data_IF_472794601766
#
_entry.id   IF_472794601766
#
_cell.length_a   1.000
_cell.length_b   1.000
_cell.length_c   1.000
_cell.angle_alpha   90.00
_cell.angle_beta   90.00
_cell.angle_gamma   90.00
#
_symmetry.space_group_name_H-M   'P 1'
#
loop_
_entity.id
_entity.type
_entity.pdbx_description
1 polymer ?
#
# COMPACT_ATOMS: atom_id res chain seq x y z
N UNK A 1 -2.07 -6.16 0.03
CA UNK A 1 -2.83 -6.03 -1.03
C UNK A 1 -4.33 -6.06 -0.68
N UNK A 2 -5.34 -5.28 -1.32
CA UNK A 2 -6.14 -4.69 -0.78
C UNK A 2 -7.25 -5.47 -2.28
N UNK A 3 -7.09 -6.93 -2.54
CA UNK A 3 -8.07 -7.43 -3.47
C UNK A 3 -9.03 -8.62 -2.64
N UNK A 4 -10.19 -8.36 -3.53
CA UNK A 4 -11.10 -8.97 -2.82
C UNK A 4 -10.63 -10.42 -2.57
N UNK A 5 -11.41 -11.33 -1.41
CA UNK A 5 -10.78 -12.60 -0.99
C UNK A 5 -11.64 -13.54 -1.79
N UNK A 6 -13.20 -13.08 -2.47
CA UNK A 6 -13.80 -14.23 -3.14
C UNK A 6 -13.74 -14.06 -4.51
N UNK A 7 -13.18 -12.50 -5.10
CA UNK A 7 -12.83 -12.53 -6.50
C UNK A 7 -11.54 -12.62 -7.00
N UNK A 8 -10.84 -11.90 -6.08
CA UNK A 8 -9.34 -12.18 -6.29
C UNK A 8 -8.87 -10.58 -7.24
N UNK A 9 -10.05 -9.74 -7.49
CA UNK A 9 -10.11 -8.71 -8.43
C UNK A 9 -9.68 -7.39 -7.35
N UNK A 10 -8.64 -6.50 -7.74
CA UNK A 10 -8.68 -5.22 -6.79
C UNK A 10 -10.03 -4.46 -7.45
N UNK A 11 -10.89 -3.49 -6.26
CA UNK A 11 -11.54 -3.02 -6.70
C UNK A 11 -11.90 -1.89 -8.19
N UNK A 12 -10.49 -1.68 -8.55
CA UNK A 12 -10.42 -0.58 -9.99
C UNK A 12 -10.73 -1.67 -10.77
N UNK A 13 -10.28 -3.16 -10.72
CA UNK A 13 -10.30 -4.11 -11.68
C UNK A 13 -11.66 -4.25 -12.30
N UNK A 14 -12.48 -4.20 -10.76
CA UNK A 14 -13.72 -4.17 -11.11
C UNK A 14 -14.60 -3.31 -11.47
N UNK A 15 -14.47 -2.10 -11.37
CA UNK A 15 -15.26 -0.69 -11.27
C UNK A 15 -15.01 -0.30 -13.11
N UNK A 16 -13.53 -0.85 -13.17
CA UNK A 16 -12.98 0.39 -14.69
C UNK A 16 -12.52 -1.15 -15.60
N UNK A 17 -12.29 -2.12 -14.71
CA UNK A 17 -11.69 -2.97 -15.98
C UNK A 17 -10.02 -3.12 -16.12
N UNK A 18 -9.55 -2.09 -15.74
CA UNK A 18 -8.01 -2.53 -15.49
C UNK A 18 -7.45 -1.75 -14.12
N UNK A 19 -6.07 -2.52 -13.78
CA UNK A 19 -5.32 -1.59 -12.66
C UNK A 19 -4.84 -0.21 -13.22
N UNK A 20 -4.98 0.81 -12.79
CA UNK A 20 -4.32 1.93 -12.95
C UNK A 20 -2.93 1.57 -12.74
N UNK A 21 -1.99 2.24 -13.62
CA UNK A 21 -0.94 2.22 -13.82
C UNK A 21 -0.15 3.92 -13.94
N UNK A 22 1.16 3.74 -13.41
CA UNK A 22 1.82 5.26 -12.97
C UNK A 22 2.06 5.58 -14.59
N UNK A 23 1.72 6.79 -14.87
CA UNK A 23 2.04 7.32 -16.10
C UNK A 23 3.24 8.29 -15.94
N UNK A 24 4.50 7.53 -16.47
CA UNK A 24 5.71 7.97 -16.42
C UNK A 24 6.19 8.91 -17.32
N UNK A 25 5.62 9.62 -18.51
CA UNK A 25 6.39 10.26 -19.32
C UNK A 25 4.35 10.86 -20.11
N UNK A 26 4.57 12.05 -20.53
CA UNK A 26 3.52 12.84 -21.55
C UNK A 26 4.64 12.49 -23.11
N UNK A 27 3.56 11.86 -24.02
CA UNK A 27 3.96 11.48 -25.22
C UNK A 27 4.66 13.51 -25.93
N UNK A 28 5.90 13.11 -26.40
CA UNK A 28 6.58 13.99 -27.28
C UNK A 28 5.73 14.94 -28.15
N UNK A 29 5.08 14.35 -28.88
CA UNK A 29 4.65 15.46 -29.89
C UNK A 29 3.21 16.07 -29.89
N UNK A 30 3.02 16.73 -30.46
CA UNK A 30 2.13 18.00 -29.97
C UNK A 30 0.73 18.18 -29.47
N UNK A 31 0.83 17.84 -28.63
CA UNK A 31 -0.94 18.28 -27.74
C UNK A 31 -0.56 19.68 -27.74
N UNK A 32 -2.11 20.60 -28.18
CA UNK A 32 -1.99 21.71 -27.97
C UNK A 32 -1.64 22.67 -26.54
N UNK A 33 -1.33 23.36 -26.87
CA UNK A 33 -0.63 24.20 -25.32
C UNK A 33 -1.48 23.64 -24.19
N UNK A 34 -2.37 24.15 -23.69
CA UNK A 34 -3.57 23.48 -22.79
C UNK A 34 -3.27 21.80 -22.29
N UNK A 35 -3.58 21.25 -23.44
CA UNK A 35 -3.50 19.76 -23.03
C UNK A 35 -2.24 19.19 -22.28
N UNK A 36 -0.98 20.13 -22.53
CA UNK A 36 0.28 19.76 -22.16
C UNK A 36 0.14 20.14 -20.82
N UNK A 37 -0.28 21.70 -20.49
CA UNK A 37 -0.32 22.31 -18.98
C UNK A 37 -0.80 21.53 -18.32
N UNK A 38 -2.01 20.71 -18.72
CA UNK A 38 -3.13 19.82 -17.50
C UNK A 38 -2.45 18.36 -17.69
N UNK A 39 -1.75 17.99 -18.96
CA UNK A 39 -0.79 16.81 -18.53
C UNK A 39 -0.06 16.47 -17.77
N UNK A 40 1.36 17.85 -17.67
CA UNK A 40 2.03 18.25 -16.78
C UNK A 40 1.50 18.54 -15.41
N UNK A 41 0.55 19.04 -15.09
CA UNK A 41 -0.36 19.05 -14.37
C UNK A 41 -1.08 17.63 -13.05
N UNK A 42 -0.99 17.15 -13.74
CA UNK A 42 -1.64 15.76 -13.70
C UNK A 42 -0.31 14.90 -13.36
N UNK A 43 0.69 14.37 -14.05
CA UNK A 43 1.60 13.62 -13.64
C UNK A 43 2.31 14.50 -12.20
N UNK A 44 2.18 15.97 -11.72
CA UNK A 44 2.62 16.28 -10.49
C UNK A 44 1.41 15.68 -9.56
N UNK A 45 0.23 16.04 -9.47
CA UNK A 45 -0.62 15.63 -8.81
C UNK A 45 -0.70 14.28 -8.56
N UNK A 46 -0.63 13.13 -9.54
CA UNK A 46 -0.20 11.72 -9.18
C UNK A 46 1.14 11.21 -8.56
N UNK A 47 2.26 11.92 -8.93
CA UNK A 47 3.52 12.12 -8.13
C UNK A 47 3.38 12.85 -6.44
N UNK A 48 2.64 13.58 -6.02
CA UNK A 48 2.13 14.29 -5.05
C UNK A 48 1.37 13.24 -4.01
N UNK A 49 0.25 12.63 -4.94
CA UNK A 49 -0.52 11.76 -4.11
C UNK A 49 -0.15 10.14 -3.96
N UNK A 50 1.19 9.42 -4.64
CA UNK A 50 1.65 8.58 -4.57
C UNK A 50 2.69 8.76 -3.46
N UNK A 51 3.29 10.03 -2.96
CA UNK A 51 3.96 10.64 -1.79
C UNK A 51 3.37 10.23 -0.84
N UNK A 52 2.19 10.91 -0.88
CA UNK A 52 1.54 10.98 0.26
C UNK A 52 0.60 9.92 0.81
N UNK A 53 0.67 8.77 -0.26
CA UNK A 53 0.47 6.80 0.11
C UNK A 53 1.78 6.55 0.95
N UNK A 54 2.53 6.54 0.38
CA UNK A 54 3.47 5.87 0.75
C UNK A 54 3.97 6.32 2.31
N UNK A 55 4.50 7.71 2.42
CA UNK A 55 4.55 8.48 4.05
C UNK A 55 3.03 8.57 5.38
N UNK A 56 2.14 7.81 4.40
CA UNK A 56 0.80 7.26 5.06
C UNK A 56 0.94 5.77 5.57
N UNK A 57 1.29 5.38 5.25
CA UNK A 57 1.61 3.39 5.02
C UNK A 57 2.65 2.89 6.02
N UNK A 58 3.96 4.06 5.85
CA UNK A 58 4.83 4.40 6.79
C UNK A 58 4.27 5.02 8.44
N UNK A 59 3.31 5.93 8.31
CA UNK A 59 2.84 5.84 9.62
C UNK A 59 1.52 5.11 10.13
N UNK A 60 1.22 4.23 9.15
CA UNK A 60 0.11 3.47 9.97
C UNK A 60 0.82 2.50 9.91
N UNK A 61 1.99 1.85 9.70
CA UNK A 61 2.95 0.57 10.09
C UNK A 61 3.30 0.91 11.15
N UNK A 62 4.02 2.20 11.42
CA UNK A 62 4.60 2.38 12.57
C UNK A 62 3.70 2.06 13.96
N UNK A 63 2.52 2.59 13.92
CA UNK A 63 1.54 2.57 14.99
C UNK A 63 0.91 1.14 14.94
N UNK A 64 0.86 0.44 13.79
CA UNK A 64 0.19 -0.86 14.13
C UNK A 64 1.30 -1.89 15.12
N UNK A 65 2.54 -1.60 14.13
CA UNK A 65 3.64 -1.88 15.09
C UNK A 65 3.61 -1.52 16.84
N UNK A 66 3.27 -0.39 17.07
CA UNK A 66 3.31 -0.07 18.29
C UNK A 66 2.04 -1.40 19.04
N UNK A 67 0.87 -1.72 18.41
CA UNK A 67 0.24 -1.77 18.99
C UNK A 67 0.36 -3.80 19.13
N UNK A 68 1.24 -4.49 18.67
CA UNK A 68 1.78 -5.52 18.40
C UNK A 68 2.58 -5.71 20.24
N UNK A 69 2.29 -6.87 20.65
CA UNK A 69 2.40 -7.19 21.80
C UNK A 69 4.15 -7.51 21.60
N UNK A 70 5.30 -7.06 22.71
CA UNK A 70 6.65 -6.92 22.68
C UNK A 70 6.57 -8.71 22.48
N UNK A 71 7.52 -9.24 21.32
CA UNK A 71 8.27 -10.20 21.47
C UNK A 71 9.43 -10.49 21.65
N UNK A 72 9.78 -9.34 22.36
CA UNK A 72 11.20 -9.44 23.14
C UNK A 72 11.36 -9.85 23.61
N UNK A 73 12.14 -11.54 24.32
CA UNK A 73 12.31 -12.07 25.37
C UNK A 73 12.74 -11.71 26.48
N UNK A 74 12.99 -10.56 26.87
CA UNK A 74 12.88 -9.96 27.58
C UNK A 74 12.06 -9.02 28.31
N UNK A 75 10.67 -9.33 27.60
CA UNK A 75 10.01 -8.75 28.18
C UNK A 75 8.48 -9.18 27.86
N UNK A 76 8.66 -10.69 27.08
CA UNK A 76 7.61 -11.60 27.32
C UNK A 76 7.99 -12.76 27.90
N UNK A 77 7.87 -13.13 29.25
CA UNK A 77 7.91 -14.67 29.63
C UNK A 77 7.23 -15.53 29.14
N UNK A 78 6.33 -15.88 28.60
CA UNK A 78 5.45 -16.65 27.76
C UNK A 78 5.96 -17.19 26.70
N UNK A 79 6.85 -16.30 25.81
CA UNK A 79 7.61 -16.59 24.84
C UNK A 79 9.33 -16.44 24.87
N UNK A 80 9.57 -16.57 26.48
CA UNK A 80 11.35 -17.02 26.46
C UNK A 80 11.45 -18.47 26.22
N UNK A 81 13.12 -18.02 25.54
CA UNK A 81 13.73 -19.22 25.11
C UNK A 81 13.51 -20.52 25.75
N UNK A 82 12.74 -21.88 25.61
CA UNK A 82 12.32 -22.71 26.38
C UNK A 82 11.20 -23.48 26.95
N UNK A 83 9.93 -22.34 26.80
CA UNK A 83 8.52 -22.32 27.12
C UNK A 83 8.03 -22.90 25.58
N UNK A 84 6.70 -23.58 26.15
CA UNK A 84 6.51 -24.50 25.33
C UNK A 84 4.71 -23.14 24.76
N UNK A 85 4.44 -22.98 23.61
CA UNK A 85 3.49 -22.46 23.24
C UNK A 85 2.73 -23.64 22.29
N UNK A 86 1.31 -23.71 22.89
CA UNK A 86 0.21 -24.43 22.22
C UNK A 86 -0.21 -23.51 20.70
N UNK A 87 -0.16 -24.09 19.78
CA UNK A 87 -0.17 -23.90 18.71
C UNK A 87 -1.41 -24.22 17.87
N UNK A 88 -3.08 -24.03 18.12
CA UNK A 88 -4.02 -24.11 17.44
C UNK A 88 -3.92 -24.66 15.65
N UNK A 89 -3.62 -25.94 15.26
CA UNK A 89 -3.68 -25.83 13.84
C UNK A 89 -5.52 -25.86 13.03
N UNK A 90 -6.09 -25.42 13.58
CA UNK A 90 -7.46 -25.45 12.88
C UNK A 90 -7.87 -24.48 11.90
N UNK A 91 -8.49 -24.87 10.81
CA UNK A 91 -8.18 -23.90 9.26
C UNK A 91 -9.54 -23.98 9.24
#
# INVERSE_FOLDING_TARGET
>A
SSASATTGFAPFELNYGYMPRMVREIAPSAAMPGVRDFAERALDNLRMAHDAIIASRVSQTYYANQLRRNELPAYNEHFAVGRLAYLSTEN
#
